data_IF_090081007656
#
_entry.id   IF_090081007656
#
_cell.length_a   1.000
_cell.length_b   1.000
_cell.length_c   1.000
_cell.angle_alpha   90.00
_cell.angle_beta   90.00
_cell.angle_gamma   90.00
#
_symmetry.space_group_name_H-M   'P 1'
#
loop_
_entity.id
_entity.type
_entity.pdbx_description
1 polymer ?
#
# COMPACT_ATOMS: atom_id res chain seq x y z
N UNK A 1 -10.17 -22.36 11.94
CA UNK A 1 -11.38 -21.79 10.61
C UNK A 1 -10.83 -22.87 9.59
N UNK A 2 -12.15 -23.33 9.12
CA UNK A 2 -12.04 -24.63 8.19
C UNK A 2 -12.28 -23.45 6.29
N UNK A 3 -11.10 -23.53 6.18
CA UNK A 3 -11.32 -23.04 4.26
C UNK A 3 -10.97 -23.71 3.69
N UNK A 4 -12.04 -23.79 2.54
CA UNK A 4 -11.31 -24.97 1.22
C UNK A 4 -10.02 -24.07 0.66
N UNK A 5 -9.74 -22.68 0.62
CA UNK A 5 -8.37 -22.67 -0.27
C UNK A 5 -8.51 -21.13 0.91
N UNK A 6 -6.79 -20.98 0.47
CA UNK A 6 -6.22 -19.57 0.99
C UNK A 6 -5.41 -18.93 -0.35
N UNK A 7 -5.26 -17.81 -0.63
CA UNK A 7 -4.62 -17.44 -1.77
C UNK A 7 -3.15 -16.53 -0.81
N UNK A 8 -1.71 -16.67 -1.68
CA UNK A 8 -0.84 -16.13 -1.06
C UNK A 8 -1.16 -14.82 -1.13
N UNK A 9 -0.35 -14.02 -0.61
CA UNK A 9 -0.33 -12.37 -0.34
C UNK A 9 0.99 -11.94 -0.29
N UNK A 10 1.57 -10.19 -0.55
CA UNK A 10 2.61 -9.92 -0.35
C UNK A 10 3.16 -10.25 1.08
N UNK A 11 2.23 -9.89 1.66
CA UNK A 11 2.82 -9.94 3.59
C UNK A 11 3.09 -11.29 3.78
N UNK A 12 2.47 -12.39 3.04
CA UNK A 12 2.89 -13.92 3.30
C UNK A 12 4.46 -13.71 2.76
N UNK A 13 4.81 -13.41 1.89
CA UNK A 13 6.23 -13.62 1.50
C UNK A 13 7.40 -12.63 2.26
N UNK A 14 6.50 -11.44 2.33
CA UNK A 14 7.35 -10.87 3.34
C UNK A 14 8.25 -11.56 4.72
N UNK A 15 7.28 -12.63 5.14
CA UNK A 15 7.89 -13.08 6.08
C UNK A 15 9.13 -14.26 6.36
N UNK A 16 9.18 -14.20 4.92
CA UNK A 16 10.48 -15.01 4.55
C UNK A 16 10.46 -16.64 4.38
N UNK A 17 11.14 -17.71 4.15
CA UNK A 17 10.69 -18.95 3.79
C UNK A 17 10.54 -20.01 4.70
N UNK A 18 11.28 -19.03 6.44
CA UNK A 18 10.91 -19.88 7.35
C UNK A 18 9.61 -19.79 8.03
N UNK A 19 8.96 -18.79 7.77
CA UNK A 19 7.41 -18.42 7.88
C UNK A 19 6.55 -19.29 7.01
N UNK A 20 6.56 -18.74 5.97
CA UNK A 20 5.45 -18.90 5.13
C UNK A 20 5.15 -20.81 4.59
N UNK A 21 6.82 -20.87 4.10
CA UNK A 21 6.82 -22.41 4.03
C UNK A 21 6.03 -23.46 5.15
N UNK A 22 6.46 -23.28 6.36
CA UNK A 22 6.02 -23.72 7.40
C UNK A 22 4.43 -23.39 7.18
N UNK A 23 3.81 -22.29 6.50
CA UNK A 23 2.41 -21.90 6.93
C UNK A 23 1.78 -22.64 5.78
N UNK A 24 2.42 -23.12 4.59
CA UNK A 24 1.97 -23.79 3.56
C UNK A 24 1.87 -25.17 3.76
N UNK A 25 3.21 -25.94 4.49
CA UNK A 25 3.27 -27.18 5.07
C UNK A 25 2.23 -27.40 6.20
N UNK A 26 1.66 -26.31 6.83
CA UNK A 26 0.47 -26.53 8.04
C UNK A 26 -0.99 -26.49 7.58
N UNK A 27 -0.99 -25.86 6.41
CA UNK A 27 -2.24 -25.65 5.47
C UNK A 27 -2.80 -27.11 4.58
N UNK A 28 -1.47 -27.25 4.04
CA UNK A 28 -1.65 -28.42 3.16
C UNK A 28 -1.95 -30.15 4.17
N UNK A 29 -1.39 -29.86 5.48
CA UNK A 29 -1.77 -30.94 6.52
C UNK A 29 -3.17 -30.90 6.87
N UNK A 30 -3.76 -29.98 7.15
CA UNK A 30 -4.91 -29.48 7.05
C UNK A 30 -5.53 -29.80 5.87
N UNK A 31 -5.36 -29.94 4.72
CA UNK A 31 -6.16 -30.20 3.75
C UNK A 31 -6.63 -29.03 2.63
N UNK A 32 -6.02 -27.74 3.54
CA UNK A 32 -5.96 -26.48 2.46
C UNK A 32 -4.95 -26.23 2.17
N UNK A 33 -5.36 -25.95 0.62
CA UNK A 33 -4.27 -25.42 -0.54
C UNK A 33 -3.87 -23.84 -0.30
N UNK A 34 -2.38 -23.69 -0.67
CA UNK A 34 -2.18 -22.17 -0.16
C UNK A 34 -1.93 -21.85 -1.84
N UNK A 35 -3.03 -20.87 -2.56
CA UNK A 35 -2.76 -20.89 -3.95
C UNK A 35 -1.70 -19.84 -4.19
N UNK A 36 -0.98 -19.62 -5.26
CA UNK A 36 0.17 -18.85 -5.55
C UNK A 36 0.12 -19.71 -7.22
N UNK A 37 -0.38 -20.00 -8.38
CA UNK A 37 0.26 -20.75 -9.49
C UNK A 37 0.84 -19.88 -10.34
N UNK A 38 1.31 -18.34 -10.10
CA UNK A 38 2.01 -17.51 -11.04
C UNK A 38 3.19 -17.48 -9.85
N UNK A 39 3.22 -18.08 -9.03
CA UNK A 39 5.03 -18.58 -7.90
C UNK A 39 5.52 -19.37 -8.58
N UNK A 40 6.43 -19.49 -9.52
CA UNK A 40 7.15 -20.44 -9.80
C UNK A 40 8.32 -20.44 -9.78
N UNK A 41 8.65 -22.05 -9.52
CA UNK A 41 10.44 -22.15 -9.49
C UNK A 41 11.16 -21.98 -11.01
N UNK A 42 12.47 -22.05 -10.64
CA UNK A 42 13.02 -21.92 -11.82
C UNK A 42 12.94 -23.13 -13.04
N UNK A 43 12.53 -24.39 -12.46
CA UNK A 43 12.21 -25.29 -13.69
C UNK A 43 10.87 -25.23 -14.11
N UNK A 44 9.65 -23.91 -14.00
CA UNK A 44 8.77 -23.67 -14.46
C UNK A 44 7.21 -24.11 -13.85
N UNK A 45 7.60 -25.15 -12.32
CA UNK A 45 6.52 -25.89 -11.63
C UNK A 45 6.22 -24.74 -10.65
N UNK A 46 4.51 -24.68 -10.33
CA UNK A 46 4.09 -23.61 -9.00
C UNK A 46 5.36 -23.74 -7.67
N UNK A 47 5.61 -22.99 -7.16
CA UNK A 47 6.35 -23.06 -6.00
C UNK A 47 5.31 -23.43 -4.85
N UNK A 48 3.58 -22.69 -4.56
CA UNK A 48 2.79 -23.17 -3.78
C UNK A 48 1.66 -23.72 -4.86
N UNK A 49 0.81 -24.29 -4.48
CA UNK A 49 -0.51 -24.37 -5.04
C UNK A 49 -1.19 -23.55 -6.20
N UNK A 50 -1.45 -24.06 -7.41
CA UNK A 50 -2.25 -23.77 -8.00
C UNK A 50 -3.80 -23.19 -8.35
N UNK A 51 -4.66 -24.54 -7.85
CA UNK A 51 -5.94 -25.22 -8.01
C UNK A 51 -6.60 -25.80 -6.59
N UNK A 52 -7.29 -25.32 -6.45
CA UNK A 52 -8.68 -26.39 -5.24
C UNK A 52 -9.90 -26.77 -6.67
N UNK A 53 -9.84 -28.28 -6.49
CA UNK A 53 -11.16 -28.82 -6.83
C UNK A 53 -12.08 -29.16 -5.63
N UNK A 54 -13.37 -28.65 -5.91
CA UNK A 54 -14.46 -29.04 -4.64
C UNK A 54 -15.22 -29.84 -5.29
N UNK A 55 -16.11 -30.68 -4.97
CA UNK A 55 -17.58 -30.90 -5.32
C UNK A 55 -18.71 -30.62 -3.81
N UNK A 56 -19.68 -29.98 -4.18
CA UNK A 56 -20.69 -29.67 -3.75
C UNK A 56 -22.23 -29.57 -3.69
N UNK A 57 -22.53 -30.75 -3.19
CA UNK A 57 -24.15 -30.87 -4.05
C UNK A 57 -24.05 -31.65 -5.45
N UNK A 58 -23.01 -32.37 -5.74
CA UNK A 58 -22.83 -32.86 -7.04
C UNK A 58 -22.21 -31.44 -8.06
N UNK A 59 -22.12 -30.45 -7.75
CA UNK A 59 -21.45 -29.21 -8.70
C UNK A 59 -19.89 -29.48 -8.58
N UNK A 60 -19.25 -29.41 -9.58
CA UNK A 60 -17.55 -29.72 -9.26
C UNK A 60 -17.25 -27.76 -9.39
N UNK A 61 -16.20 -27.69 -8.63
CA UNK A 61 -15.83 -25.54 -8.38
C UNK A 61 -14.69 -25.72 -8.30
N UNK A 62 -13.74 -25.38 -9.49
CA UNK A 62 -12.57 -24.91 -9.42
C UNK A 62 -12.05 -23.50 -8.98
N UNK A 63 -11.16 -23.26 -8.04
CA UNK A 63 -10.74 -22.60 -7.38
C UNK A 63 -9.24 -21.87 -7.67
N UNK A 64 -8.84 -21.29 -8.84
CA UNK A 64 -7.37 -20.68 -8.92
C UNK A 64 -7.22 -19.89 -8.29
N UNK A 65 -5.50 -20.02 -7.85
CA UNK A 65 -5.30 -18.65 -7.25
C UNK A 65 -4.04 -18.37 -7.09
N UNK A 66 -3.80 -17.18 -7.46
CA UNK A 66 -2.58 -15.88 -7.86
C UNK A 66 -2.29 -14.72 -6.95
N UNK A 67 -1.06 -14.46 -6.90
CA UNK A 67 -0.20 -13.98 -5.81
C UNK A 67 -0.02 -12.31 -7.26
N UNK A 68 0.45 -11.07 -5.94
CA UNK A 68 0.91 -10.16 -7.13
C UNK A 68 1.89 -10.30 -7.82
N UNK A 69 2.06 -10.13 -8.87
CA UNK A 69 3.13 -10.03 -9.97
C UNK A 69 4.34 -8.88 -9.44
N UNK A 70 3.94 -8.39 -9.17
CA UNK A 70 5.03 -7.17 -8.36
C UNK A 70 5.72 -7.23 -7.17
N UNK A 71 6.24 -8.77 -6.76
CA UNK A 71 6.34 -8.88 -5.57
C UNK A 71 8.03 -8.42 -5.48
N UNK A 72 8.36 -8.67 -6.86
CA UNK A 72 10.42 -8.43 -6.92
C UNK A 72 10.35 -7.11 -6.90
N UNK A 73 9.62 -5.67 -6.98
CA UNK A 73 9.67 -4.65 -6.81
C UNK A 73 9.53 -4.12 -5.46
N UNK A 74 9.12 -5.25 -4.33
CA UNK A 74 8.42 -4.48 -3.12
C UNK A 74 9.40 -4.98 -2.06
N UNK A 75 10.15 -6.32 -2.47
CA UNK A 75 10.57 -7.42 -1.13
C UNK A 75 11.95 -7.66 -1.88
N UNK A 76 12.73 -7.79 -0.64
CA UNK A 76 14.55 -8.30 -0.97
C UNK A 76 13.90 -9.78 -1.58
N UNK A 77 15.45 -9.99 -2.15
CA UNK A 77 15.72 -11.53 -3.05
C UNK A 77 15.74 -12.54 -2.00
N UNK A 78 15.83 -12.14 -0.87
CA UNK A 78 15.89 -13.41 0.19
C UNK A 78 14.90 -14.06 0.59
N UNK A 79 13.92 -13.08 0.56
CA UNK A 79 12.23 -13.06 0.84
C UNK A 79 12.10 -14.46 0.28
N UNK A 80 12.21 -14.17 -1.29
CA UNK A 80 11.26 -14.88 -2.47
C UNK A 80 12.53 -15.62 -3.20
N UNK A 81 13.39 -15.88 -2.69
CA UNK A 81 14.52 -16.42 -3.20
C UNK A 81 14.74 -18.30 -4.06
N UNK A 82 14.71 -18.39 -5.20
CA UNK A 82 14.39 -19.76 -5.81
C UNK A 82 12.75 -19.69 -6.39
N UNK A 83 11.59 -18.20 -6.74
CA UNK A 83 10.63 -18.16 -7.22
C UNK A 83 10.68 -16.97 -8.14
N UNK A 84 9.62 -16.84 -8.99
CA UNK A 84 9.79 -16.12 -10.01
C UNK A 84 7.83 -15.98 -10.14
N UNK A 85 7.56 -14.28 -10.12
CA UNK A 85 6.16 -13.65 -10.51
C UNK A 85 6.24 -13.74 -11.66
N UNK A 86 4.79 -14.44 -11.97
CA UNK A 86 4.48 -14.56 -13.49
C UNK A 86 3.21 -13.28 -13.77
N UNK A 87 3.66 -12.28 -14.73
CA UNK A 87 2.12 -11.96 -15.09
C UNK A 87 1.09 -12.15 -15.44
N UNK A 88 0.12 -11.64 -14.70
CA UNK A 88 -1.45 -12.46 -14.39
C UNK A 88 -2.73 -12.58 -15.74
N UNK A 89 -2.45 -11.28 -16.86
CA UNK A 89 -3.10 -11.19 -17.54
C UNK A 89 -3.53 -12.06 -18.75
N UNK A 90 -1.73 -12.77 -19.09
CA UNK A 90 -1.87 -14.33 -20.01
C UNK A 90 -1.96 -15.47 -19.21
N UNK A 91 -1.55 -15.41 -18.59
CA UNK A 91 -1.56 -16.32 -17.98
C UNK A 91 -3.11 -17.12 -16.87
N UNK A 92 -3.59 -16.32 -16.46
CA UNK A 92 -4.95 -16.58 -15.68
C UNK A 92 -6.16 -17.40 -16.43
N UNK A 93 -5.99 -16.90 -18.05
CA UNK A 93 -6.87 -17.17 -18.46
C UNK A 93 -6.51 -18.47 -19.21
N UNK A 94 -5.21 -18.86 -19.68
CA UNK A 94 -4.41 -20.07 -20.26
C UNK A 94 -5.09 -20.94 -18.80
N UNK A 95 -4.70 -20.77 -17.61
CA UNK A 95 -4.80 -21.73 -16.59
C UNK A 95 -6.64 -22.05 -15.97
N UNK A 96 -7.48 -21.19 -16.74
CA UNK A 96 -8.68 -21.34 -16.54
C UNK A 96 -9.06 -22.09 -17.98
N UNK A 97 -7.97 -22.35 -18.94
CA UNK A 97 -8.75 -23.07 -20.33
C UNK A 97 -8.31 -24.48 -19.60
N UNK A 98 -7.43 -24.96 -19.26
CA UNK A 98 -6.39 -26.13 -18.82
C UNK A 98 -7.44 -26.28 -17.81
N UNK A 99 -7.54 -25.95 -16.67
CA UNK A 99 -8.53 -26.78 -15.83
C UNK A 99 -10.04 -27.08 -16.00
N UNK A 100 -10.36 -25.97 -17.21
CA UNK A 100 -11.71 -26.39 -17.49
C UNK A 100 -11.97 -27.02 -18.75
N UNK A 101 -10.86 -27.44 -19.85
CA UNK A 101 -10.42 -28.94 -20.47
C UNK A 101 -10.61 -29.65 -19.61
N UNK A 102 -9.52 -29.94 -18.54
CA UNK A 102 -9.00 -31.27 -18.08
C UNK A 102 -10.40 -31.80 -16.97
N UNK A 103 -11.00 -30.65 -16.17
CA UNK A 103 -11.43 -30.57 -14.65
C UNK A 103 -13.55 -30.74 -14.94
N UNK A 104 -13.40 -30.17 -16.17
CA UNK A 104 -14.88 -29.70 -16.42
C UNK A 104 -15.84 -28.93 -15.45
N UNK A 105 -15.27 -27.74 -14.80
CA UNK A 105 -16.36 -27.74 -13.56
C UNK A 105 -17.52 -26.64 -14.17
N UNK A 106 -18.27 -26.97 -13.02
CA UNK A 106 -19.71 -26.24 -13.56
C UNK A 106 -19.56 -24.42 -12.94
N UNK A 107 -18.71 -24.50 -11.92
CA UNK A 107 -18.41 -22.78 -11.23
C UNK A 107 -16.58 -22.83 -11.23
N UNK A 108 -16.38 -21.96 -11.81
CA UNK A 108 -14.51 -21.29 -12.03
C UNK A 108 -14.99 -19.96 -10.86
N UNK A 109 -13.94 -20.18 -10.34
CA UNK A 109 -13.76 -18.74 -9.39
C UNK A 109 -11.86 -18.45 -9.58
N UNK A 110 -11.34 -17.14 -9.42
CA UNK A 110 -10.10 -16.68 -9.95
C UNK A 110 -10.26 -16.16 -8.36
N UNK A 111 -8.91 -16.19 -7.85
CA UNK A 111 -8.86 -15.87 -6.45
C UNK A 111 -7.47 -14.94 -6.67
N UNK A 112 -7.38 -13.42 -6.72
CA UNK A 112 -6.33 -12.62 -6.84
C UNK A 112 -5.56 -11.94 -5.53
N UNK A 113 -4.01 -11.82 -5.19
CA UNK A 113 -3.73 -10.76 -4.24
C UNK A 113 -3.26 -9.74 -4.97
N UNK A 114 -4.20 -9.40 -6.00
CA UNK A 114 -4.25 -7.52 -6.36
C UNK A 114 -5.26 -7.40 -6.10
N UNK A 115 -4.93 -5.66 -6.88
CA UNK A 115 -6.16 -4.51 -6.15
C UNK A 115 -6.94 -4.67 -7.43
N UNK A 116 -7.89 -3.67 -6.75
CA UNK A 116 -9.37 -3.43 -8.00
C UNK A 116 -8.90 -3.05 -8.91
N UNK A 117 -8.15 -2.17 -9.05
CA UNK A 117 -7.65 -1.21 -10.53
C UNK A 117 -8.31 0.05 -11.61
N UNK A 118 -8.36 -0.28 -12.25
CA UNK A 118 -8.96 0.96 -12.56
C UNK A 118 -9.70 -0.12 -14.59
N UNK A 119 -8.95 -0.88 -14.93
CA UNK A 119 -8.96 -1.75 -15.61
C UNK A 119 -8.44 -1.05 -17.03
N UNK A 120 -8.24 -0.58 -17.17
CA UNK A 120 -7.03 -0.02 -18.65
C UNK A 120 -5.59 -0.37 -18.51
N UNK A 121 -5.13 -1.08 -17.82
CA UNK A 121 -3.66 -1.71 -17.70
C UNK A 121 -3.04 -1.20 -17.31
N UNK A 122 -3.23 -0.02 -16.42
CA UNK A 122 -2.12 1.45 -16.06
C UNK A 122 -1.50 1.03 -14.60
N UNK A 123 -2.57 -0.47 -14.00
CA UNK A 123 -2.16 -0.41 -12.32
C UNK A 123 -1.35 -2.24 -12.60
N UNK A 124 -0.03 -1.92 -12.62
CA UNK A 124 0.72 -3.39 -12.59
C UNK A 124 -0.02 -4.48 -11.19
N UNK A 125 -0.04 -3.72 -10.14
CA UNK A 125 -0.16 -4.12 -8.53
C UNK A 125 -1.65 -3.99 -8.35
N UNK A 126 -2.89 -3.32 -9.63
CA UNK A 126 -3.89 -3.59 -9.43
C UNK A 126 -5.02 -3.93 -10.64
N UNK A 127 -4.55 -5.10 -11.15
CA UNK A 127 -5.53 -5.72 -12.12
C UNK A 127 -6.66 -6.30 -12.27
N UNK A 128 -7.17 -5.94 -11.44
CA UNK A 128 -8.88 -6.95 -10.84
C UNK A 128 -9.50 -6.30 -12.09
N UNK A 129 -9.72 -5.44 -12.15
CA UNK A 129 -11.06 -5.08 -13.51
C UNK A 129 -10.36 -5.08 -14.64
N UNK A 130 -8.62 -5.74 -15.01
CA UNK A 130 -8.37 -5.69 -16.27
C UNK A 130 -8.58 -7.42 -16.18
N UNK A 131 -8.78 -8.23 -15.33
CA UNK A 131 -9.10 -9.22 -15.30
C UNK A 131 -10.38 -9.35 -15.34
N UNK A 132 -11.11 -8.81 -15.03
CA UNK A 132 -12.91 -8.56 -15.32
C UNK A 132 -13.15 -8.79 -16.40
N UNK A 133 -12.64 -7.96 -17.12
CA UNK A 133 -12.69 -7.26 -18.61
C UNK A 133 -12.75 -8.57 -19.91
N UNK A 134 -10.87 -9.22 -19.40
CA UNK A 134 -10.64 -10.05 -20.33
C UNK A 134 -10.99 -11.51 -20.10
N UNK A 135 -11.55 -12.07 -19.15
CA UNK A 135 -11.92 -13.80 -18.55
C UNK A 135 -12.92 -13.79 -19.15
N UNK A 136 -12.50 -15.26 -19.86
CA UNK A 136 -14.11 -15.84 -19.98
C UNK A 136 -14.25 -17.04 -19.45
N UNK A 137 -15.26 -17.96 -19.02
CA UNK A 137 -15.25 -18.47 -18.62
C UNK A 137 -15.41 -18.94 -16.87
N UNK A 138 -15.39 -17.74 -16.72
CA UNK A 138 -15.30 -17.34 -15.12
C UNK A 138 -16.38 -17.23 -14.53
N UNK A 139 -16.86 -17.51 -13.26
CA UNK A 139 -17.93 -16.59 -12.51
C UNK A 139 -17.46 -15.50 -10.98
N UNK A 140 -16.34 -15.82 -10.48
CA UNK A 140 -15.74 -14.77 -10.00
C UNK A 140 -14.74 -14.54 -10.09
N UNK A 141 -14.13 -13.37 -10.35
CA UNK A 141 -13.02 -12.60 -9.72
C UNK A 141 -12.92 -12.11 -8.13
N UNK A 142 -11.91 -13.05 -7.60
CA UNK A 142 -12.00 -12.41 -5.97
C UNK A 142 -10.52 -11.44 -5.80
N UNK A 143 -10.78 -10.25 -5.49
CA UNK A 143 -9.16 -9.70 -5.12
C UNK A 143 -9.35 -9.36 -4.16
N UNK A 144 -7.91 -8.52 -3.51
CA UNK A 144 -7.73 -7.83 -2.63
C UNK A 144 -6.90 -7.09 -2.82
N UNK A 145 -5.50 -6.70 -1.99
CA UNK A 145 -4.38 -5.98 -1.80
C UNK A 145 -4.67 -4.58 -1.67
N UNK A 146 -5.28 -3.65 -2.99
CA UNK A 146 -5.93 -2.67 -2.60
C UNK A 146 -6.82 -1.43 -1.40
N UNK A 147 -7.41 -2.56 -0.58
CA UNK A 147 -7.92 -2.78 0.76
C UNK A 147 -9.33 -1.66 0.22
N UNK A 148 -9.54 -2.10 -1.17
CA UNK A 148 -11.48 -1.27 -1.88
C UNK A 148 -12.25 -2.19 -1.34
N UNK A 149 -13.19 -1.51 -0.84
CA UNK A 149 -14.55 -2.86 -0.69
C UNK A 149 -15.70 -2.32 -1.89
N UNK A 150 -15.42 -3.36 -2.42
CA UNK A 150 -16.56 -2.79 -3.65
C UNK A 150 -16.82 -4.48 -4.26
N UNK A 151 -18.25 -4.26 -5.14
CA UNK A 151 -18.55 -5.46 -5.69
C UNK A 151 -18.54 -4.56 -7.07
N UNK A 152 -18.29 -5.53 -8.42
CA UNK A 152 -18.96 -4.91 -9.69
C UNK A 152 -19.18 -6.25 -10.54
N UNK A 153 -20.20 -5.80 -10.99
CA UNK A 153 -20.83 -6.96 -11.82
C UNK A 153 -20.51 -6.38 -13.24
N UNK A 154 -20.43 -7.62 -14.42
CA UNK A 154 -19.87 -7.40 -15.26
C UNK A 154 -20.22 -8.37 -16.14
N UNK A 155 -21.41 -8.86 -17.20
CA UNK A 155 -22.10 -9.91 -17.76
C UNK A 155 -22.19 -10.45 -16.93
N UNK A 156 -21.56 -11.86 -16.87
CA UNK A 156 -22.00 -13.39 -16.20
C UNK A 156 -20.84 -13.40 -15.36
N UNK A 157 -20.06 -12.49 -15.01
CA UNK A 157 -18.60 -12.29 -14.11
C UNK A 157 -19.04 -11.31 -12.90
N UNK A 158 -18.77 -11.59 -11.80
CA UNK A 158 -18.63 -10.97 -10.78
C UNK A 158 -17.00 -10.79 -9.96
N UNK A 159 -16.92 -9.40 -9.85
CA UNK A 159 -15.80 -8.89 -9.06
C UNK A 159 -16.20 -8.50 -7.77
N UNK A 160 -15.58 -9.13 -6.78
CA UNK A 160 -15.89 -8.55 -5.27
C UNK A 160 -14.17 -8.68 -4.12
N UNK A 161 -13.78 -7.75 -4.18
CA UNK A 161 -12.95 -7.15 -3.33
C UNK A 161 -13.54 -6.63 -1.69
N UNK A 162 -13.32 -7.34 -1.02
CA UNK A 162 -13.81 -7.29 0.35
C UNK A 162 -13.12 -5.94 1.68
N UNK A 163 -12.41 -5.38 0.89
CA UNK A 163 -11.50 -4.35 1.60
C UNK A 163 -10.93 -5.16 2.28
N UNK A 164 -10.49 -4.43 3.95
CA UNK A 164 -9.38 -4.84 4.51
C UNK A 164 -10.20 -5.14 6.10
N UNK A 165 -9.07 -5.50 7.18
CA UNK A 165 -9.22 -6.08 8.49
C UNK A 165 -10.91 -6.62 9.05
N UNK A 166 -10.87 -7.55 8.16
CA UNK A 166 -12.15 -7.98 7.93
C UNK A 166 -13.29 -7.35 8.41
N UNK A 167 -13.57 -5.96 7.93
CA UNK A 167 -14.53 -5.44 7.90
C UNK A 167 -15.89 -6.18 6.87
N UNK A 168 -15.49 -6.58 5.85
CA UNK A 168 -16.61 -6.87 5.34
C UNK A 168 -16.34 -8.64 4.78
N UNK A 169 -17.26 -9.27 4.63
CA UNK A 169 -17.29 -10.39 3.90
C UNK A 169 -17.99 -10.58 2.59
N UNK A 170 -17.17 -10.40 1.88
CA UNK A 170 -17.75 -10.63 0.55
C UNK A 170 -18.10 -12.18 0.07
N UNK A 171 -19.22 -11.82 -0.07
CA UNK A 171 -20.20 -13.56 -0.28
C UNK A 171 -20.96 -13.32 -1.58
N UNK A 172 -20.24 -14.63 -2.61
CA UNK A 172 -20.72 -14.88 -3.62
C UNK A 172 -21.64 -15.65 -4.20
N UNK A 173 -22.89 -15.41 -4.78
CA UNK A 173 -23.81 -16.66 -4.60
C UNK A 173 -24.40 -16.79 -6.23
N UNK A 174 -24.27 -18.29 -6.61
CA UNK A 174 -24.13 -18.70 -7.75
C UNK A 174 -25.88 -19.48 -7.43
N UNK A 175 -26.45 -19.54 -8.60
CA UNK A 175 -28.05 -20.26 -8.71
C UNK A 175 -27.59 -21.24 -10.34
N UNK A 176 -27.73 -22.48 -10.07
CA UNK A 176 -27.68 -23.07 -11.15
C UNK A 176 -28.88 -24.10 -11.66
N UNK A 177 -29.37 -23.83 -12.58
CA UNK A 177 -30.24 -25.18 -13.42
C UNK A 177 -29.08 -26.35 -13.90
N UNK A 178 -29.48 -27.54 -13.23
CA UNK A 178 -28.79 -28.73 -14.15
C UNK A 178 -29.71 -29.32 -14.54
N UNK A 179 -29.24 -30.19 -15.97
CA UNK A 179 -30.25 -31.34 -16.31
C UNK A 179 -29.17 -31.96 -16.63
N UNK A 180 -29.14 -33.82 -16.44
CA UNK A 180 -28.21 -34.76 -16.42
C UNK A 180 -26.77 -34.04 -16.27
N UNK A 181 -26.29 -33.64 -15.45
CA UNK A 181 -25.13 -33.00 -14.97
C UNK A 181 -24.52 -31.66 -16.03
N UNK A 182 -25.08 -31.34 -17.17
CA UNK A 182 -25.30 -30.14 -17.40
C UNK A 182 -25.91 -28.88 -17.31
N UNK A 183 -25.11 -27.37 -17.13
CA UNK A 183 -25.54 -26.60 -16.82
C UNK A 183 -26.28 -25.88 -17.51
N UNK A 184 -27.76 -25.68 -17.44
CA UNK A 184 -28.46 -25.34 -18.21
C UNK A 184 -28.71 -23.51 -18.23
N UNK A 185 -28.61 -23.15 -16.97
CA UNK A 185 -28.85 -21.83 -16.71
C UNK A 185 -28.02 -21.46 -15.38
N UNK A 186 -27.20 -20.47 -15.62
CA UNK A 186 -26.58 -19.98 -14.56
C UNK A 186 -26.90 -18.37 -14.27
N UNK A 187 -26.98 -17.94 -13.06
CA UNK A 187 -27.05 -16.53 -12.44
C UNK A 187 -25.93 -16.17 -11.26
N UNK A 188 -25.04 -15.38 -11.42
CA UNK A 188 -23.76 -15.02 -10.44
C UNK A 188 -24.83 -13.85 -9.75
N UNK A 189 -24.30 -13.46 -8.61
CA UNK A 189 -25.21 -12.05 -7.83
C UNK A 189 -23.73 -12.16 -6.26
N UNK A 190 -23.49 -11.03 -6.33
CA UNK A 190 -22.61 -10.65 -4.82
C UNK A 190 -23.00 -9.64 -4.01
N UNK A 191 -22.69 -9.84 -2.66
CA UNK A 191 -22.75 -8.37 -2.21
C UNK A 191 -21.56 -8.69 -0.89
N UNK A 192 -21.09 -7.34 -0.13
CA UNK A 192 -20.59 -6.99 0.78
C UNK A 192 -21.32 -7.20 1.77
N UNK A 193 -21.42 -8.29 3.14
CA UNK A 193 -22.10 -8.52 4.29
C UNK A 193 -20.76 -7.58 5.11
N UNK A 194 -21.44 -6.30 6.24
CA UNK A 194 -20.70 -5.76 7.05
C UNK A 194 -20.40 -6.84 8.42
N UNK A 195 -19.01 -6.97 8.80
CA UNK A 195 -18.46 -8.09 10.13
C UNK A 195 -19.58 -6.73 11.18
N UNK A 196 -20.12 -7.44 11.99
CA UNK A 196 -20.87 -7.13 13.48
C UNK A 196 -19.97 -7.59 14.48
N UNK A 197 -19.31 -6.50 15.43
CA UNK A 197 -18.38 -6.64 16.32
C UNK A 197 -18.74 -7.52 17.57
N UNK A 198 -20.29 -7.26 17.41
CA UNK A 198 -20.92 -7.79 18.56
C UNK A 198 -21.73 -9.42 18.21
N UNK A 199 -21.24 -10.07 17.59
CA UNK A 199 -21.14 -11.14 17.18
C UNK A 199 -19.94 -11.80 17.09
N UNK A 200 -19.20 -12.63 18.68
CA UNK A 200 -18.01 -13.43 18.77
C UNK A 200 -18.37 -14.62 18.94
N UNK A 201 -17.74 -15.45 17.82
CA UNK A 201 -16.83 -16.95 18.21
C UNK A 201 -16.34 -17.15 19.37
N UNK A 202 -17.01 -17.80 20.51
CA UNK A 202 -16.69 -17.94 21.21
C UNK A 202 -15.25 -18.86 21.60
N UNK A 203 -15.53 -20.57 20.96
CA UNK A 203 -14.84 -21.10 20.72
C UNK A 203 -13.15 -20.17 19.97
N UNK A 204 -13.62 -19.58 19.14
CA UNK A 204 -12.30 -19.25 18.70
C UNK A 204 -11.79 -18.10 18.89
N UNK A 205 -12.63 -17.32 20.30
CA UNK A 205 -11.77 -16.49 21.21
C UNK A 205 -10.87 -17.27 22.23
N UNK A 206 -11.62 -18.16 23.02
CA UNK A 206 -10.74 -19.10 23.80
C UNK A 206 -10.27 -19.46 22.99
N UNK A 207 -9.98 -20.41 22.05
CA UNK A 207 -9.05 -21.00 21.42
C UNK A 207 -7.22 -20.35 20.90
N UNK A 208 -7.60 -18.73 20.93
CA UNK A 208 -6.93 -17.43 20.48
C UNK A 208 -6.37 -17.07 21.96
N UNK A 209 -6.98 -16.61 22.81
CA UNK A 209 -6.89 -15.70 23.86
C UNK A 209 -5.80 -15.52 24.35
N UNK A 210 -4.38 -16.90 24.78
CA UNK A 210 -3.53 -16.66 24.81
C UNK A 210 -2.54 -15.89 23.91
N UNK A 211 -2.54 -16.13 22.67
CA UNK A 211 -1.74 -15.92 21.85
C UNK A 211 -2.37 -14.42 22.03
N UNK A 212 -3.43 -14.08 21.76
CA UNK A 212 -3.57 -12.61 22.00
C UNK A 212 -3.25 -11.61 23.10
N UNK A 213 -3.36 -12.44 23.95
CA UNK A 213 -2.87 -11.90 25.53
C UNK A 213 -1.51 -11.63 25.53
N UNK A 214 -0.43 -12.21 24.71
CA UNK A 214 0.73 -12.19 24.73
C UNK A 214 0.92 -11.10 23.52
N UNK A 215 0.61 -11.23 22.83
CA UNK A 215 0.59 -10.39 21.64
C UNK A 215 0.22 -8.53 22.64
N UNK A 216 -1.11 -8.46 23.21
CA UNK A 216 -1.21 -7.23 23.70
C UNK A 216 -0.33 -7.13 24.78
N UNK A 217 0.49 -8.22 25.41
CA UNK A 217 1.25 -7.04 26.30
C UNK A 217 2.82 -6.75 25.76
N UNK A 218 2.86 -7.43 24.29
CA UNK A 218 4.16 -7.28 23.71
C UNK A 218 3.73 -5.85 23.13
N UNK A 219 2.76 -5.76 22.40
CA UNK A 219 2.50 -4.14 22.28
C UNK A 219 1.89 -2.99 23.05
N UNK A 220 1.80 -3.41 24.25
CA UNK A 220 1.56 -2.34 25.09
C UNK A 220 3.39 -2.14 25.84
N UNK A 221 3.98 -2.50 25.37
CA UNK A 221 5.10 -2.33 26.50
C UNK A 221 5.91 -1.17 25.75
N UNK A 222 6.56 -0.21 27.26
CA UNK A 222 7.08 1.06 27.06
C UNK A 222 7.96 0.80 26.23
N UNK A 223 8.87 1.90 25.15
CA UNK A 223 9.38 1.83 24.44
C UNK A 223 10.43 3.15 24.85
N UNK A 224 10.11 4.35 24.94
CA UNK A 224 10.47 5.81 24.99
C UNK A 224 9.07 6.72 25.28
N UNK A 225 10.04 7.88 25.35
CA UNK A 225 9.55 9.04 25.57
C UNK A 225 8.94 9.52 24.57
N UNK A 226 7.87 10.81 24.72
CA UNK A 226 7.80 11.68 23.54
C UNK A 226 7.30 12.70 23.97
N UNK A 227 8.42 14.13 23.65
CA UNK A 227 7.87 15.68 24.02
C UNK A 227 7.03 16.67 22.98
N UNK A 228 6.69 16.00 22.26
CA UNK A 228 5.77 16.97 21.34
C UNK A 228 4.72 16.02 20.56
N UNK A 229 3.35 16.77 20.85
CA UNK A 229 2.64 16.18 19.73
C UNK A 229 2.85 15.97 18.15
N UNK A 230 2.79 14.60 17.99
CA UNK A 230 2.72 14.45 16.42
C UNK A 230 1.22 14.51 16.04
N UNK A 231 1.20 15.46 14.95
CA UNK A 231 -0.57 15.50 14.30
C UNK A 231 -0.31 14.72 12.89
N UNK A 232 -0.80 13.55 12.56
CA UNK A 232 -0.34 13.06 10.75
C UNK A 232 -0.97 14.92 9.86
N UNK A 233 -2.10 14.74 10.37
CA UNK A 233 -2.73 15.74 9.71
C UNK A 233 -2.35 17.21 9.29
N UNK A 234 -1.33 17.82 10.45
CA UNK A 234 -0.76 18.99 10.03
C UNK A 234 0.45 18.71 8.65
N UNK A 235 0.67 17.85 8.63
CA UNK A 235 1.79 17.38 7.08
C UNK A 235 1.35 17.72 5.97
N UNK A 236 -0.53 18.13 5.70
CA UNK A 236 -0.91 18.21 4.36
C UNK A 236 -0.93 19.69 4.25
N UNK A 237 -0.70 20.75 5.67
CA UNK A 237 -0.43 22.29 5.32
C UNK A 237 1.07 22.57 5.35
N UNK A 238 2.22 21.77 5.48
CA UNK A 238 3.14 22.30 5.42
C UNK A 238 4.49 21.23 6.60
N UNK A 239 5.34 21.78 6.39
CA UNK A 239 6.25 21.35 7.60
C UNK A 239 5.61 20.99 8.97
N UNK A 240 5.76 19.71 9.58
CA UNK A 240 5.59 19.39 10.95
C UNK A 240 6.23 18.74 11.83
N UNK A 241 6.14 18.25 12.77
CA UNK A 241 7.04 17.24 14.19
C UNK A 241 7.06 15.84 13.58
N UNK A 242 5.71 15.60 12.80
CA UNK A 242 5.31 14.10 12.35
C UNK A 242 6.43 13.98 10.89
N UNK A 243 6.38 14.91 9.94
CA UNK A 243 6.80 14.70 8.52
C UNK A 243 8.69 15.10 9.02
N UNK A 244 8.90 15.65 10.43
CA UNK A 244 10.16 15.83 10.42
C UNK A 244 10.87 14.83 11.28
N UNK A 245 9.69 14.31 12.24
CA UNK A 245 10.36 12.67 12.10
C UNK A 245 10.90 11.77 11.28
N UNK A 246 9.82 11.43 9.93
CA UNK A 246 10.04 10.86 9.25
C UNK A 246 11.48 10.74 7.91
N UNK A 247 11.33 12.31 7.89
CA UNK A 247 12.65 12.49 7.58
C UNK A 247 14.46 12.53 8.20
N UNK A 248 13.56 12.99 9.93
CA UNK A 248 15.15 12.46 10.58
C UNK A 248 15.18 11.24 10.74
N UNK A 249 14.23 10.20 10.36
CA UNK A 249 14.58 8.62 10.10
C UNK A 249 15.75 8.42 9.22
N UNK A 250 15.32 8.84 8.12
CA UNK A 250 15.29 8.50 6.40
C UNK A 250 16.66 9.35 6.56
N UNK A 251 17.09 10.45 7.16
CA UNK A 251 18.28 11.57 6.93
C UNK A 251 19.44 10.55 7.66
N UNK A 252 18.96 9.87 8.65
CA UNK A 252 19.83 8.69 9.46
C UNK A 252 20.69 7.82 8.55
N UNK A 253 20.16 7.30 7.55
CA UNK A 253 20.98 6.65 6.58
C UNK A 253 22.22 6.98 6.23
N UNK A 254 23.35 6.02 6.62
CA UNK A 254 24.70 6.31 5.67
C UNK A 254 24.11 6.31 4.35
N UNK A 255 25.34 8.00 4.28
CA UNK A 255 25.53 8.65 2.88
C UNK A 255 24.18 9.33 2.59
N UNK A 256 23.06 9.40 2.98
CA UNK A 256 21.52 10.28 2.05
C UNK A 256 21.90 11.24 2.55
N UNK A 257 21.71 12.38 1.57
CA UNK A 257 21.64 13.63 2.13
C UNK A 257 20.40 14.72 1.71
N UNK A 258 19.61 14.22 1.16
CA UNK A 258 18.01 14.45 0.85
C UNK A 258 17.28 13.03 1.16
N UNK A 259 16.31 13.21 1.49
CA UNK A 259 15.20 12.16 2.10
C UNK A 259 13.82 12.60 1.38
N UNK A 260 13.01 11.82 0.33
CA UNK A 260 11.49 11.86 0.32
C UNK A 260 10.73 10.97 1.01
N UNK A 261 9.58 11.80 1.57
CA UNK A 261 8.63 11.40 2.86
C UNK A 261 7.35 11.58 2.06
N UNK A 262 6.30 10.74 2.47
CA UNK A 262 5.10 11.15 2.59
C UNK A 262 3.69 10.58 3.72
N UNK A 263 3.11 11.38 3.89
CA UNK A 263 2.43 11.23 5.09
C UNK A 263 1.56 9.94 5.19
N UNK A 264 1.79 8.59 5.67
CA UNK A 264 1.50 7.50 5.98
C UNK A 264 0.16 7.18 6.77
N UNK A 265 -0.69 8.07 7.44
CA UNK A 265 -1.28 8.02 8.51
C UNK A 265 -2.19 9.55 8.13
N UNK A 266 -3.54 9.21 7.37
CA UNK A 266 -4.70 10.50 7.46
C UNK A 266 -4.53 11.47 8.02
N UNK A 267 -5.13 11.07 9.11
CA UNK A 267 -5.48 11.72 10.41
C UNK A 267 -5.37 10.73 11.70
N UNK A 268 -4.47 10.80 12.50
CA UNK A 268 -3.84 10.42 13.71
C UNK A 268 -3.17 11.08 14.58
N UNK A 269 -3.24 11.20 15.98
CA UNK A 269 -2.92 12.00 17.00
C UNK A 269 -1.87 11.00 17.66
N UNK A 270 -0.47 11.18 18.35
CA UNK A 270 0.23 10.69 19.14
C UNK A 270 0.38 11.83 19.73
N UNK A 271 0.16 11.60 21.10
CA UNK A 271 -0.10 12.81 22.12
C UNK A 271 1.55 12.48 22.45
N UNK A 272 2.20 13.96 22.95
CA UNK A 272 3.24 13.88 23.47
C UNK A 272 3.28 12.72 25.20
N UNK A 273 3.79 12.10 25.48
CA UNK A 273 3.92 11.67 26.85
C UNK A 273 4.91 9.67 26.50
N UNK A 274 4.36 9.17 27.17
CA UNK A 274 5.14 7.67 27.04
C UNK A 274 4.24 6.83 26.01
N UNK A 275 5.50 6.49 24.99
CA UNK A 275 5.77 5.83 23.76
C UNK A 275 5.62 3.63 24.71
N UNK A 276 4.34 3.24 24.27
CA UNK A 276 4.48 2.17 23.84
C UNK A 276 4.61 1.33 22.07
N UNK A 277 4.88 0.34 22.43
CA UNK A 277 5.12 -0.54 21.11
C UNK A 277 4.54 -0.11 19.96
N UNK A 278 2.82 -0.11 20.24
CA UNK A 278 1.93 0.09 19.51
C UNK A 278 1.81 1.21 18.81
N UNK A 279 2.17 2.46 19.35
CA UNK A 279 2.15 3.96 18.47
C UNK A 279 3.64 3.83 17.45
N UNK A 280 4.55 2.90 17.34
CA UNK A 280 5.11 2.74 16.25
C UNK A 280 4.30 2.64 14.84
N UNK A 281 3.42 1.86 14.98
CA UNK A 281 2.44 1.27 14.17
C UNK A 281 1.48 2.60 13.30
N UNK A 282 1.29 3.08 14.34
CA UNK A 282 0.62 4.82 14.02
C UNK A 282 1.44 5.32 13.46
N UNK A 283 2.54 5.81 14.11
CA UNK A 283 3.74 6.41 13.39
C UNK A 283 3.87 5.95 12.22
N UNK A 284 4.38 4.72 11.97
CA UNK A 284 4.78 4.25 10.74
C UNK A 284 4.01 2.76 10.21
N UNK A 285 2.77 3.10 9.61
CA UNK A 285 2.06 1.83 9.62
C UNK A 285 2.34 0.56 8.37
N UNK A 286 3.24 0.91 7.60
CA UNK A 286 3.64 0.14 6.57
C UNK A 286 5.08 -0.09 6.53
N UNK A 287 5.63 -1.99 6.28
CA UNK A 287 6.35 -2.14 6.30
C UNK A 287 6.86 -2.15 4.98
N UNK A 288 8.49 -1.26 4.88
CA UNK A 288 8.93 -0.56 3.67
C UNK A 288 10.40 -0.14 4.54
N UNK A 289 11.46 -1.40 3.72
CA UNK A 289 12.73 -0.87 3.77
C UNK A 289 13.13 0.53 3.27
N UNK A 290 14.35 0.90 4.04
CA UNK A 290 14.79 2.42 3.67
C UNK A 290 15.79 2.21 2.54
N UNK A 291 15.62 2.70 0.96
CA UNK A 291 16.99 2.68 0.55
C UNK A 291 17.15 3.80 0.38
N UNK A 292 18.57 4.22 -0.62
CA UNK A 292 19.32 5.30 -0.89
C UNK A 292 19.33 5.28 -2.46
N UNK A 293 19.20 6.26 -2.93
CA UNK A 293 19.40 6.20 -4.38
C UNK A 293 19.55 7.03 -5.26
N UNK A 294 20.51 7.20 -6.17
CA UNK A 294 21.14 8.12 -6.14
C UNK A 294 20.40 9.27 -7.78
N UNK A 295 19.83 10.19 -7.33
CA UNK A 295 19.51 11.50 -8.02
C UNK A 295 20.32 12.19 -8.38
N UNK A 296 19.68 12.97 -10.27
CA UNK A 296 20.08 14.46 -10.18
C UNK A 296 19.96 15.66 -9.20
N UNK A 297 19.96 16.32 -9.48
CA UNK A 297 19.33 18.01 -8.74
C UNK A 297 17.69 17.75 -9.62
N UNK A 298 17.72 17.78 -11.28
CA UNK A 298 16.78 17.51 -11.82
C UNK A 298 15.71 17.03 -11.46
N UNK A 299 16.23 15.61 -11.67
CA UNK A 299 15.04 14.64 -11.02
C UNK A 299 15.00 15.15 -9.68
N UNK A 300 15.52 15.28 -8.74
CA UNK A 300 14.82 15.80 -7.66
C UNK A 300 13.52 16.90 -7.78
N UNK A 301 13.85 17.77 -8.30
CA UNK A 301 13.37 18.81 -8.24
C UNK A 301 11.80 18.59 -9.24
N UNK A 302 12.32 17.70 -10.55
CA UNK A 302 11.01 16.76 -10.97
C UNK A 302 9.78 16.12 -9.87
N UNK A 303 10.65 15.03 -9.18
CA UNK A 303 10.15 14.48 -8.37
C UNK A 303 9.11 15.42 -7.31
N UNK A 304 9.47 16.24 -7.03
CA UNK A 304 8.81 17.32 -6.33
C UNK A 304 8.09 18.07 -6.92
N UNK A 305 7.90 18.60 -8.14
CA UNK A 305 6.78 18.95 -8.92
C UNK A 305 5.92 18.23 -8.87
N UNK A 306 5.80 16.61 -8.99
CA UNK A 306 4.85 15.72 -9.71
C UNK A 306 3.68 15.26 -8.60
N UNK A 307 5.00 15.16 -7.21
CA UNK A 307 4.32 15.24 -5.55
C UNK A 307 3.03 16.26 -5.85
N UNK A 308 3.89 17.65 -5.55
CA UNK A 308 2.74 18.32 -5.49
C UNK A 308 1.57 18.98 -6.06
N UNK A 309 2.13 18.43 -7.61
CA UNK A 309 0.68 18.09 -8.79
C UNK A 309 -0.28 17.64 -8.15
N UNK A 310 0.50 16.20 -7.18
CA UNK A 310 -0.49 15.23 -6.93
C UNK A 310 -1.33 15.88 -5.44
N UNK A 311 -0.98 16.88 -4.97
CA UNK A 311 -1.63 17.44 -3.72
C UNK A 311 -2.02 18.96 -4.01
N UNK A 312 -1.72 19.77 -4.71
CA UNK A 312 -2.32 20.88 -5.11
C UNK A 312 -2.65 21.47 -6.06
N UNK A 313 -3.86 22.15 -6.06
CA UNK A 313 -4.27 22.84 -7.49
C UNK A 313 -2.68 23.94 -7.54
N UNK A 314 -2.99 24.75 -8.74
CA UNK A 314 -2.66 25.88 -9.10
C UNK A 314 -3.55 26.92 -8.02
N UNK A 315 -3.22 27.68 -7.73
CA UNK A 315 -3.88 28.40 -6.52
C UNK A 315 -4.90 30.04 -7.16
N UNK A 316 -5.59 29.90 -7.06
CA UNK A 316 -6.75 31.37 -7.52
C UNK A 316 -7.29 31.66 -6.11
N UNK A 317 -7.45 33.25 -6.29
CA UNK A 317 -8.51 33.76 -5.14
C UNK A 317 -9.36 33.28 -5.01
N UNK A 318 -10.13 32.99 -3.71
CA UNK A 318 -11.42 32.24 -3.37
C UNK A 318 -11.24 30.73 -3.94
N UNK A 319 -10.56 30.03 -4.55
CA UNK A 319 -10.14 28.54 -4.72
C UNK A 319 -9.56 27.92 -3.54
N UNK A 320 -9.55 26.34 -3.97
CA UNK A 320 -9.05 25.33 -3.20
C UNK A 320 -7.23 25.62 -3.37
N UNK A 321 -6.42 25.70 -2.22
CA UNK A 321 -5.22 25.25 -2.60
C UNK A 321 -4.66 23.84 -2.64
N UNK A 322 -5.43 22.84 -1.90
CA UNK A 322 -5.44 21.21 -1.43
C UNK A 322 -6.12 21.06 -2.51
N UNK A 323 -5.67 19.75 -3.44
CA UNK A 323 -6.30 18.99 -4.54
C UNK A 323 -7.70 17.99 -3.16
N UNK A 324 -8.93 18.66 -2.95
CA UNK A 324 -10.29 18.12 -2.23
C UNK A 324 -11.12 18.16 -3.27
N UNK A 325 -12.25 16.94 -2.66
CA UNK A 325 -13.35 17.46 -3.37
C UNK A 325 -14.46 17.01 -2.27
N UNK A 326 -15.98 17.12 -2.53
CA UNK A 326 -16.82 16.96 -1.76
C UNK A 326 -17.34 15.55 -2.27
N UNK A 327 -17.72 14.98 -1.44
CA UNK A 327 -18.05 13.59 -1.53
C UNK A 327 -19.64 13.33 -0.44
N UNK A 328 -19.83 12.37 -0.97
CA UNK A 328 -20.92 11.88 -0.06
C UNK A 328 -20.74 10.12 0.87
N UNK A 329 -20.54 10.40 2.59
CA UNK A 329 -20.50 8.93 2.58
C UNK A 329 -21.73 7.68 2.28
N UNK A 330 -21.15 7.21 1.44
CA UNK A 330 -22.37 5.79 0.88
C UNK A 330 -23.30 5.31 2.00
N UNK A 331 -22.73 5.41 3.53
CA UNK A 331 -22.97 4.52 4.32
C UNK A 331 -24.42 5.77 4.71
N UNK A 332 -23.86 7.10 5.61
CA UNK A 332 -24.87 7.95 5.87
C UNK A 332 -25.31 8.85 5.26
N UNK A 333 -25.05 9.12 3.93
CA UNK A 333 -25.21 9.85 3.02
C UNK A 333 -24.95 11.44 3.82
N UNK A 334 -24.29 11.39 4.60
CA UNK A 334 -23.60 12.51 4.85
C UNK A 334 -22.17 13.22 4.00
N UNK A 335 -21.96 14.33 3.88
CA UNK A 335 -21.04 15.61 2.72
C UNK A 335 -19.94 15.50 3.78
N UNK A 336 -18.63 14.48 3.26
CA UNK A 336 -17.91 14.90 3.39
C UNK A 336 -16.67 15.55 2.77
N UNK A 337 -15.61 15.82 3.20
CA UNK A 337 -14.14 16.29 2.06
C UNK A 337 -13.09 15.61 2.33
N UNK A 338 -12.60 15.19 0.92
CA UNK A 338 -11.67 14.33 1.03
C UNK A 338 -10.67 14.30 -0.15
N UNK A 339 -9.63 14.43 0.05
CA UNK A 339 -8.52 14.32 -1.11
C UNK A 339 -8.61 13.51 -2.28
N UNK A 340 -8.69 14.40 -3.35
CA UNK A 340 -8.68 13.89 -4.85
C UNK A 340 -7.58 12.71 -4.92
N UNK A 341 -6.90 12.52 -4.66
CA UNK A 341 -5.57 11.68 -4.79
C UNK A 341 -5.28 10.97 -3.40
N UNK A 342 -4.54 10.30 -3.72
CA UNK A 342 -3.76 8.94 -1.97
C UNK A 342 -2.87 9.97 -1.15
N UNK A 343 -2.99 10.64 -0.10
CA UNK A 343 -2.52 11.17 0.84
C UNK A 343 -0.88 10.31 0.84
N UNK A 344 -0.31 8.97 0.90
CA UNK A 344 0.47 8.36 1.05
C UNK A 344 1.44 8.51 -0.42
N UNK A 345 0.94 9.26 -1.33
CA UNK A 345 1.84 9.89 -2.90
C UNK A 345 2.42 11.64 -2.46
N UNK A 346 2.11 11.83 -1.48
CA UNK A 346 2.19 13.40 -1.35
C UNK A 346 3.63 13.59 -0.64
N UNK A 347 4.53 13.53 -1.58
CA UNK A 347 6.15 13.13 -0.49
C UNK A 347 6.57 14.58 -0.48
N UNK A 348 6.61 15.13 0.41
CA UNK A 348 8.03 16.27 0.98
C UNK A 348 9.38 15.86 0.47
N UNK A 349 9.98 17.02 0.55
CA UNK A 349 11.92 16.53 0.65
C UNK A 349 12.17 17.07 2.00
N UNK A 350 12.99 16.35 2.57
CA UNK A 350 13.86 16.72 4.36
C UNK A 350 15.82 17.08 2.94
N UNK A 351 16.48 17.45 3.92
CA UNK A 351 17.93 17.45 3.42
C UNK A 351 17.91 19.06 3.00
N UNK A 352 16.48 19.47 2.47
CA UNK A 352 16.66 20.77 1.13
C UNK A 352 16.00 22.12 1.99
N UNK A 353 16.21 22.91 1.28
CA UNK A 353 16.11 24.20 1.75
C UNK A 353 15.04 25.09 0.08
N UNK A 354 13.83 24.50 0.23
CA UNK A 354 13.30 24.84 -0.91
C UNK A 354 11.64 25.82 -0.81
N UNK A 355 11.02 26.37 -1.79
CA UNK A 355 9.75 27.02 -1.45
C UNK A 355 8.94 26.35 -2.56
N UNK A 356 7.55 25.73 -2.17
CA UNK A 356 6.34 25.58 -3.34
C UNK A 356 5.73 26.98 -3.51
N UNK A 357 5.67 27.28 -4.79
CA UNK A 357 4.73 28.63 -5.07
C UNK A 357 3.54 27.77 -5.83
N UNK A 358 2.48 27.89 -4.79
CA UNK A 358 1.15 27.41 -5.77
C UNK A 358 0.10 28.07 -5.99
N UNK A 359 0.85 29.07 -6.97
CA UNK A 359 0.05 30.32 -7.68
C UNK A 359 1.20 29.82 -8.92
N UNK A 360 1.99 29.10 -9.19
CA UNK A 360 2.43 28.78 -10.31
C UNK A 360 1.77 27.12 -11.56
N UNK A 361 1.73 26.66 -12.22
CA UNK A 361 1.65 25.76 -12.70
C UNK A 361 2.50 24.53 -12.71
N UNK A 362 1.98 23.28 -12.57
CA UNK A 362 2.80 22.43 -12.76
C UNK A 362 4.49 22.74 -13.29
N UNK A 363 5.22 21.82 -12.98
CA UNK A 363 7.07 22.21 -13.67
C UNK A 363 7.44 23.28 -12.66
N UNK A 364 6.43 23.97 -12.39
CA UNK A 364 7.18 25.74 -11.96
C UNK A 364 7.31 26.12 -10.85
N UNK A 365 6.37 25.27 -10.12
CA UNK A 365 6.21 25.36 -8.42
C UNK A 365 7.69 25.87 -7.38
N UNK A 366 8.35 24.53 -7.69
CA UNK A 366 9.37 24.24 -6.77
C UNK A 366 10.66 24.85 -6.87
N UNK A 367 11.43 25.35 -6.22
CA UNK A 367 12.44 26.27 -5.88
C UNK A 367 13.38 25.83 -4.87
N UNK A 368 13.91 24.80 -5.60
CA UNK A 368 15.46 24.54 -4.53
C UNK A 368 16.88 25.55 -4.44
N UNK A 369 17.03 26.03 -3.36
CA UNK A 369 18.16 27.06 -2.90
C UNK A 369 19.45 26.37 -2.76
N UNK A 370 19.41 25.58 -1.60
CA UNK A 370 20.34 24.92 -1.00
C UNK A 370 19.98 23.61 -0.23
N UNK A 371 20.94 22.91 0.17
CA UNK A 371 20.87 21.57 0.89
C UNK A 371 20.87 21.99 2.96
N UNK A 372 20.61 21.18 3.58
CA UNK A 372 19.71 22.13 4.88
C UNK A 372 21.25 22.87 5.75
N UNK A 373 22.32 21.96 4.59
CA UNK A 373 24.02 22.45 5.90
C UNK A 373 24.62 23.81 4.86
N UNK A 374 23.20 24.77 4.01
CA UNK A 374 23.79 25.75 3.50
C UNK A 374 24.61 25.78 1.93
N UNK A 375 24.78 24.64 1.68
CA UNK A 375 25.91 24.33 0.15
C UNK A 375 24.68 24.60 -0.89
N UNK A 376 25.15 25.37 -2.07
CA UNK A 376 24.25 25.48 -3.17
C UNK A 376 23.67 24.52 -3.76
N UNK A 377 22.40 24.22 -4.01
CA UNK A 377 21.85 23.36 -4.75
C UNK A 377 22.10 23.58 -6.28
N UNK A 378 22.58 22.41 -6.81
CA UNK A 378 22.78 21.94 -8.38
C UNK A 378 22.27 21.14 -9.18
N UNK A 379 21.22 21.64 -10.30
CA UNK A 379 20.54 20.60 -11.18
C UNK A 379 20.99 19.49 -11.70
N UNK A 380 22.34 19.60 -12.29
CA UNK A 380 23.60 18.74 -12.64
C UNK A 380 23.82 18.01 -11.97
N UNK A 381 24.05 18.33 -10.55
CA UNK A 381 24.85 17.51 -9.23
C UNK A 381 23.96 16.30 -8.60
N UNK A 382 24.92 15.16 -8.70
CA UNK A 382 24.01 14.04 -8.40
C UNK A 382 23.99 13.66 -6.65
N UNK A 383 22.73 13.32 -6.15
CA UNK A 383 22.76 13.52 -4.56
C UNK A 383 21.96 12.25 -4.10
N UNK A 384 22.75 11.39 -3.01
CA UNK A 384 22.27 10.26 -2.51
C UNK A 384 20.73 10.73 -1.71
N UNK A 385 19.75 10.40 -2.49
CA UNK A 385 17.90 10.59 -1.53
C UNK A 385 17.74 9.06 -1.12
N UNK A 386 17.55 9.66 0.31
CA UNK A 386 16.67 8.15 1.17
C UNK A 386 15.20 8.20 0.43
N UNK A 387 14.45 6.94 0.06
CA UNK A 387 13.15 7.35 -0.02
C UNK A 387 13.19 5.37 0.93
N UNK A 388 11.20 4.82 0.82
CA UNK A 388 10.88 3.99 1.06
C UNK A 388 11.42 2.74 0.01
N UNK A 389 11.32 1.87 -0.14
CA UNK A 389 11.57 0.85 -1.41
C UNK A 389 10.52 1.03 -2.52
N UNK A 390 9.47 1.02 -1.80
CA UNK A 390 7.61 1.32 -2.52
C UNK A 390 8.00 2.44 -3.45
N UNK A 391 8.89 3.37 -2.68
CA UNK A 391 9.26 4.39 -4.05
C UNK A 391 10.22 4.02 -5.37
N UNK A 392 11.39 3.65 -4.42
CA UNK A 392 12.47 3.29 -5.78
C UNK A 392 11.96 2.21 -6.47
N UNK A 393 10.86 1.35 -6.09
CA UNK A 393 10.22 0.49 -7.37
C UNK A 393 9.22 1.02 -8.01
N UNK A 394 8.86 2.64 -7.90
CA UNK A 394 8.37 3.18 -8.82
C UNK A 394 6.80 3.43 -8.28
N UNK A 395 6.96 3.38 -7.14
CA UNK A 395 5.26 2.91 -6.56
C UNK A 395 5.06 5.16 -6.33
N UNK A 396 3.97 4.71 -6.57
CA UNK A 396 3.34 6.38 -6.69
C UNK A 396 3.92 7.52 -8.20
N UNK A 397 4.50 6.60 -8.90
CA UNK A 397 5.02 6.84 -10.01
C UNK A 397 6.10 8.44 -9.98
N UNK A 398 6.46 8.63 -9.10
CA UNK A 398 7.12 9.75 -8.82
C UNK A 398 8.34 9.93 -9.45
N UNK A 399 9.10 8.88 -9.47
CA UNK A 399 10.25 8.32 -10.04
C UNK A 399 10.44 8.22 -11.47
N UNK A 400 9.38 7.42 -12.18
CA UNK A 400 9.01 7.46 -13.39
C UNK A 400 8.36 8.47 -14.26
N UNK A 401 7.28 8.94 -14.06
CA UNK A 401 5.91 9.79 -14.49
C UNK A 401 6.30 11.19 -14.32
N UNK A 402 7.69 11.81 -12.70
CA UNK A 402 7.59 12.75 -12.43
C UNK A 402 9.19 13.07 -12.86
N UNK A 403 9.92 12.34 -12.86
CA UNK A 403 11.34 12.51 -13.49
C UNK A 403 11.86 11.53 -14.61
N UNK A 404 11.06 10.57 -15.34
CA UNK A 404 11.32 9.98 -16.57
C UNK A 404 12.24 8.63 -16.51
N UNK A 405 12.64 8.65 -14.81
CA UNK A 405 13.12 7.39 -14.75
C UNK A 405 12.71 6.01 -14.96
N UNK A 406 13.46 5.00 -15.64
CA UNK A 406 13.09 3.93 -15.29
C UNK A 406 12.74 2.81 -14.29
N UNK A 407 12.30 2.38 -13.68
CA UNK A 407 12.09 1.96 -12.29
C UNK A 407 12.24 0.80 -12.66
N UNK A 408 12.19 -0.06 -13.61
CA UNK A 408 12.49 -1.81 -13.93
C UNK A 408 13.87 -1.86 -14.08
N UNK A 409 14.85 -1.15 -13.98
CA UNK A 409 16.41 -0.97 -13.72
C UNK A 409 16.84 -0.28 -12.64
N UNK A 410 16.33 0.01 -11.40
CA UNK A 410 16.80 0.52 -10.64
C UNK A 410 18.53 -0.02 -9.87
N UNK A 411 18.58 -0.59 -10.23
CA UNK A 411 20.12 -1.11 -9.40
C UNK A 411 21.43 -0.60 -9.51
N UNK A 412 21.23 0.07 -10.57
CA UNK A 412 22.23 1.21 -10.87
C UNK A 412 22.20 2.21 -10.75
N UNK A 413 21.59 2.62 -9.53
CA UNK A 413 21.17 3.84 -9.18
C UNK A 413 21.20 3.41 -7.40
N UNK A 414 20.28 2.31 -7.28
CA UNK A 414 20.78 2.04 -5.44
C UNK A 414 21.87 1.89 -4.71
N UNK A 415 22.29 2.94 -4.19
CA UNK A 415 23.36 3.07 -3.25
C UNK A 415 23.49 2.15 -1.99
N UNK A 416 22.32 2.03 -1.57
CA UNK A 416 22.42 1.07 0.09
C UNK A 416 20.98 0.49 0.32
N UNK A 417 20.51 -0.44 0.77
CA UNK A 417 19.61 -0.82 1.54
C UNK A 417 19.64 -1.44 2.84
N UNK A 418 18.63 -0.68 3.57
CA UNK A 418 18.48 -0.34 4.58
C UNK A 418 17.71 -0.96 5.69
N UNK A 419 17.14 -1.83 6.92
CA UNK A 419 15.84 -2.39 7.73
C UNK A 419 14.60 -1.21 7.18
N UNK A 420 13.53 -1.97 7.96
CA UNK A 420 12.92 -1.73 7.88
C UNK A 420 12.40 -0.34 8.42
N UNK A 421 11.48 0.51 7.98
CA UNK A 421 11.64 2.01 9.14
C UNK A 421 10.63 2.23 10.30
N UNK A 422 10.43 1.22 10.81
CA UNK A 422 9.55 1.05 11.67
C UNK A 422 10.91 0.65 12.67
N UNK A 423 11.69 -0.51 12.19
CA UNK A 423 13.01 -1.08 12.68
C UNK A 423 13.59 0.46 13.45
N UNK A 424 14.35 0.76 12.23
CA UNK A 424 14.98 2.18 12.27
C UNK A 424 14.54 3.08 13.40
N UNK A 425 12.67 3.00 13.93
CA UNK A 425 12.55 4.02 14.60
C UNK A 425 12.20 3.49 15.46
N UNK A 426 12.08 2.35 15.86
CA UNK A 426 12.82 1.68 17.09
C UNK A 426 14.00 1.65 17.91
N UNK A 427 14.81 1.55 16.86
CA UNK A 427 16.56 1.98 17.50
C UNK A 427 16.40 3.29 17.43
N UNK A 428 16.20 3.75 16.89
CA UNK A 428 16.15 5.80 17.49
C UNK A 428 15.32 5.69 18.72
N UNK A 429 14.49 5.72 18.93
CA UNK A 429 13.48 5.40 20.12
C UNK A 429 14.52 5.14 21.15
N UNK A 430 15.23 3.90 20.87
CA UNK A 430 16.32 3.56 22.02
C UNK A 430 17.69 4.18 22.23
N UNK A 431 18.17 4.40 21.57
CA UNK A 431 19.37 5.23 21.13
C UNK A 431 19.06 6.90 21.56
N UNK A 432 17.77 7.08 21.57
CA UNK A 432 17.99 8.80 22.34
C UNK A 432 16.93 8.75 23.51
N UNK A 433 16.43 7.55 24.02
CA UNK A 433 15.72 7.08 25.23
C UNK A 433 14.15 7.91 24.95
N UNK A 434 13.60 7.80 23.41
CA UNK A 434 12.54 8.66 22.82
C UNK A 434 12.45 9.28 22.06
N UNK A 435 11.37 10.26 21.41
CA UNK A 435 11.70 11.29 20.22
C UNK A 435 11.85 12.89 20.83
N UNK A 436 12.72 13.38 20.41
CA UNK A 436 12.55 14.67 21.07
C UNK A 436 12.96 15.27 20.25
N UNK A 437 11.78 16.83 20.54
CA UNK A 437 10.94 17.33 19.44
C UNK A 437 12.71 18.57 19.33
N UNK A 438 14.14 18.87 19.84
CA UNK A 438 14.76 19.53 19.41
C UNK A 438 15.81 19.07 18.42
N UNK A 439 15.97 17.55 18.29
CA UNK A 439 16.17 16.83 17.35
C UNK A 439 15.30 16.58 16.15
N UNK A 440 14.33 16.34 16.06
CA UNK A 440 13.60 16.66 14.95
C UNK A 440 13.26 17.42 14.35
N UNK A 441 13.31 18.79 14.90
CA UNK A 441 13.36 19.81 14.31
C UNK A 441 14.40 20.60 13.92
N UNK A 442 15.20 19.67 13.83
CA UNK A 442 16.72 20.57 13.85
C UNK A 442 16.72 20.97 11.92
N UNK A 443 16.52 22.32 11.51
CA UNK A 443 16.52 22.15 10.42
C UNK A 443 18.00 22.52 9.74
N UNK A 444 19.02 22.29 10.43
CA UNK A 444 20.35 22.09 10.15
C UNK A 444 20.49 20.69 9.37
N UNK A 445 19.87 19.92 9.83
CA UNK A 445 19.73 18.47 9.59
C UNK A 445 18.75 18.25 8.26
N UNK A 446 17.82 18.91 8.82
CA UNK A 446 16.57 18.64 7.92
C UNK A 446 16.10 19.18 6.56
N UNK A 447 16.54 20.86 6.70
CA UNK A 447 16.31 21.05 6.16
C UNK A 447 14.79 22.32 6.32
N UNK A 448 14.74 22.90 5.63
CA UNK A 448 13.15 23.61 5.11
C UNK A 448 12.65 24.09 4.08
N UNK A 449 10.95 23.68 4.14
CA UNK A 449 10.58 24.08 3.60
C UNK A 449 8.93 24.70 3.43
N UNK A 450 8.36 25.52 2.49
CA UNK A 450 6.66 26.24 2.73
C UNK A 450 6.24 26.78 1.71
N UNK A 451 5.05 26.41 1.43
CA UNK A 451 3.98 26.96 0.44
C UNK A 451 4.30 28.82 0.52
N UNK A 452 4.60 29.24 -0.81
CA UNK A 452 4.31 30.37 -1.19
C UNK A 452 3.33 30.83 -2.18
N UNK A 453 2.65 31.94 -2.10
CA UNK A 453 2.98 33.42 -1.24
C UNK A 453 2.01 32.71 -0.05
N UNK A 454 2.71 33.99 0.94
CA UNK A 454 1.93 33.58 2.61
C UNK A 454 0.40 34.04 2.47
N UNK A 455 -0.07 34.35 1.74
CA UNK A 455 -1.15 34.50 1.06
C UNK A 455 -2.08 33.49 0.95
N UNK A 456 -1.31 32.33 0.45
CA UNK A 456 -2.20 31.31 0.36
C UNK A 456 -2.57 30.17 1.73
N UNK A 457 -1.75 30.47 3.11
CA UNK A 457 -2.08 29.91 3.86
C UNK A 457 -3.16 30.00 4.83
N UNK A 458 -4.07 30.89 4.50
CA UNK A 458 -5.56 31.00 4.99
C UNK A 458 -6.51 29.99 3.99
N UNK A 459 -6.07 30.14 2.66
CA UNK A 459 -6.95 28.96 1.90
C UNK A 459 -6.63 27.65 2.28
N UNK A 460 -5.34 27.74 2.91
CA UNK A 460 -5.02 26.07 3.01
C UNK A 460 -5.39 25.88 4.64
N UNK A 461 -5.43 26.49 5.36
CA UNK A 461 -6.55 26.67 6.47
C UNK A 461 -7.99 25.98 6.73
N UNK A 462 -8.04 26.73 5.69
CA UNK A 462 -9.95 26.54 5.20
C UNK A 462 -9.75 24.99 4.65
N UNK A 463 -8.85 24.80 3.69
CA UNK A 463 -8.96 23.70 3.26
C UNK A 463 -8.85 22.65 4.19
N UNK A 464 -7.94 22.75 5.29
CA UNK A 464 -7.59 21.76 6.35
C UNK A 464 -9.17 21.42 7.51
N UNK A 465 -9.80 23.27 7.36
CA UNK A 465 -10.88 22.86 8.23
C UNK A 465 -12.08 22.14 7.46
N UNK A 466 -11.96 21.99 6.04
CA UNK A 466 -12.76 21.26 5.47
C UNK A 466 -12.59 19.44 5.35
N UNK A 467 -11.67 19.25 5.75
CA UNK A 467 -11.28 17.83 5.86
C UNK A 467 -11.12 17.61 7.01
N UNK A 468 -10.97 18.00 7.76
CA UNK A 468 -10.87 17.60 9.11
C UNK A 468 -11.23 18.08 10.44
N UNK A 469 -12.34 19.38 10.01
CA UNK A 469 -13.61 19.77 10.89
C UNK A 469 -13.20 20.55 12.36
N UNK A 470 -12.12 21.13 11.82
CA UNK A 470 -10.86 22.35 12.94
C UNK A 470 -10.80 23.28 12.30
#
# INVERSE_FOLDING_TARGET
MKYDAVCVGNHDVETGHNVYDRVAADLKANGIPFLAGNAVKPDGKPYFDSVRILKRHGVKIAILGFTNPNMKAWLDEKLWTGMQFESLIPLVQNEVDLISAKEKPQVVIVAIHSGTGKGDGTIYESQGLDLLKSLRGVDFVVCSHDHSAVVVQQDSICLINSGSRAQNIGHGRIRLALKDGKVLAKSVNADLIKVNADRVDSKMEAAFHSDYEAVKKFTLREVGDLDIDLRTRDSYAGMCPYMNLIHTLSLSAKSAQVSFAAPLTFNKDINAGRLIYNDLFSIYPYENQLFVVRLTGDEIRKCLEYSYDSWINTYVPDGHVLKIAEGEDQRTGQKNWHFINRPYNFDSAGGLVYTVDVTKPYGSRVCITTLADGTPFSSDAWYNVAMTSYRAAGGGYILSKGAGIDTDNMEDRIVARHDDIRNILYDYIQKSNGIHAAEINDTQRIGHWEFVPASAAQAIDKDMTLLFGE
#
